data_IF_254916112838
#
_entry.id   IF_254916112838
#
_cell.length_a   1.000
_cell.length_b   1.000
_cell.length_c   1.000
_cell.angle_alpha   90.00
_cell.angle_beta   90.00
_cell.angle_gamma   90.00
#
_symmetry.space_group_name_H-M   'P 1'
#
loop_
_entity.id
_entity.type
_entity.pdbx_description
1 polymer ?
#
# COMPACT_ATOMS: atom_id res chain seq x y z
N UNK A 1 9.45 -17.25 3.62
CA UNK A 1 10.84 -16.60 2.77
C UNK A 1 11.14 -15.92 3.93
N UNK A 2 12.11 -15.51 3.58
CA UNK A 2 13.14 -14.56 4.73
C UNK A 2 13.24 -13.13 4.13
N UNK A 3 13.28 -12.23 4.77
CA UNK A 3 13.13 -11.40 4.32
C UNK A 3 14.17 -10.28 5.00
N UNK A 4 15.05 -9.78 4.31
CA UNK A 4 16.37 -9.02 5.53
C UNK A 4 16.15 -7.99 4.86
N UNK A 5 16.11 -7.16 5.72
CA UNK A 5 15.96 -5.61 5.72
C UNK A 5 17.36 -4.91 5.74
N UNK A 6 17.79 -3.86 4.82
CA UNK A 6 18.80 -2.73 5.09
C UNK A 6 18.69 -2.24 5.33
N UNK A 7 18.74 -2.00 6.66
CA UNK A 7 18.82 -0.38 8.03
C UNK A 7 19.62 0.09 7.47
N UNK A 8 19.29 1.86 7.13
CA UNK A 8 20.68 2.86 7.23
C UNK A 8 21.80 3.01 8.36
N UNK A 9 21.50 1.95 9.25
CA UNK A 9 22.28 2.19 10.50
C UNK A 9 22.88 0.89 11.26
N UNK A 10 23.46 -0.11 9.99
CA UNK A 10 24.39 -1.38 10.07
C UNK A 10 23.27 -2.23 10.90
N UNK A 11 22.29 -2.07 11.38
CA UNK A 11 21.53 -3.54 12.35
C UNK A 11 21.20 -4.17 11.31
N UNK A 12 21.22 -5.47 10.85
CA UNK A 12 20.87 -6.18 10.08
C UNK A 12 19.09 -7.25 11.08
N UNK A 13 18.17 -6.50 10.55
CA UNK A 13 17.31 -6.97 11.31
C UNK A 13 16.51 -8.09 10.05
N UNK A 14 16.48 -8.97 10.60
CA UNK A 14 15.85 -10.45 9.76
C UNK A 14 14.56 -10.72 10.32
N UNK A 15 13.36 -10.72 9.17
CA UNK A 15 12.12 -11.42 9.01
C UNK A 15 11.85 -12.05 8.37
N UNK A 16 10.85 -12.92 8.88
CA UNK A 16 9.97 -13.87 8.23
C UNK A 16 8.84 -13.95 7.79
N UNK A 17 8.63 -13.68 6.30
CA UNK A 17 7.02 -14.01 5.87
C UNK A 17 6.37 -15.18 5.40
N UNK A 18 5.56 -15.17 6.12
CA UNK A 18 4.54 -16.48 6.28
C UNK A 18 3.61 -16.42 4.90
N UNK A 19 3.50 -17.41 4.72
CA UNK A 19 1.70 -17.52 3.93
C UNK A 19 1.20 -16.77 3.93
N UNK A 20 0.20 -16.15 3.16
CA UNK A 20 -0.52 -14.93 2.82
C UNK A 20 0.03 -13.78 3.11
N UNK A 21 1.10 -13.52 3.72
CA UNK A 21 1.80 -12.01 4.23
C UNK A 21 1.98 -11.33 2.77
N UNK A 22 2.10 -10.02 2.76
CA UNK A 22 1.81 -9.18 1.69
C UNK A 22 3.41 -8.40 2.13
N UNK A 23 3.95 -8.24 0.91
CA UNK A 23 5.51 -7.33 0.96
C UNK A 23 5.38 -6.34 0.05
N UNK A 24 5.60 -5.21 0.28
CA UNK A 24 5.96 -4.12 -0.92
C UNK A 24 4.24 -3.17 -0.79
N UNK A 25 3.64 -3.33 -0.47
CA UNK A 25 2.28 -2.71 -0.50
C UNK A 25 2.17 -1.29 -0.76
N UNK A 26 3.46 -0.56 -0.72
CA UNK A 26 3.31 1.35 -0.59
C UNK A 26 3.88 1.12 -2.11
N UNK A 27 4.46 0.55 -2.75
CA UNK A 27 4.81 0.62 -4.54
C UNK A 27 3.35 0.74 -5.30
N UNK A 28 2.32 0.39 -4.48
CA UNK A 28 0.97 0.19 -5.46
C UNK A 28 0.60 1.74 -5.51
N UNK A 29 1.03 2.31 -4.41
CA UNK A 29 0.37 3.60 -4.28
C UNK A 29 1.43 4.84 -4.03
N UNK A 30 2.43 4.96 -3.63
CA UNK A 30 3.74 5.97 -4.24
C UNK A 30 4.75 5.23 -5.03
N UNK A 31 5.80 6.50 -5.39
CA UNK A 31 6.86 6.30 -5.49
C UNK A 31 7.81 5.29 -4.37
N UNK A 32 8.03 4.03 -4.44
CA UNK A 32 8.92 2.95 -3.36
C UNK A 32 10.20 2.97 -3.79
N UNK A 33 11.03 2.91 -3.03
CA UNK A 33 12.41 2.10 -2.61
C UNK A 33 12.42 0.92 -2.11
N UNK A 34 12.58 -0.40 -2.60
CA UNK A 34 12.67 -1.21 -1.64
C UNK A 34 13.82 -1.38 -0.63
N UNK A 35 13.80 -1.35 0.60
CA UNK A 35 14.18 -0.98 1.75
C UNK A 35 14.58 -2.39 2.31
N UNK A 36 14.57 -3.90 1.45
CA UNK A 36 15.48 -4.90 1.93
C UNK A 36 15.49 -5.95 0.84
N UNK A 37 16.05 -7.03 0.97
CA UNK A 37 15.81 -8.00 -0.15
C UNK A 37 15.06 -9.45 0.36
N UNK A 38 14.35 -10.01 -0.65
CA UNK A 38 13.88 -11.25 -0.35
C UNK A 38 14.04 -12.47 -1.08
N UNK A 39 14.67 -13.39 -0.09
CA UNK A 39 15.39 -14.61 -0.16
C UNK A 39 14.86 -15.62 0.00
N UNK A 40 14.05 -16.74 -0.42
CA UNK A 40 13.46 -18.23 -0.43
C UNK A 40 14.61 -18.88 0.58
N UNK A 41 14.07 -19.26 1.95
CA UNK A 41 14.74 -20.72 2.56
C UNK A 41 13.97 -21.91 1.72
N UNK A 42 13.06 -21.84 1.60
CA UNK A 42 12.62 -22.93 1.12
C UNK A 42 11.39 -22.93 0.08
N UNK A 43 11.03 -24.49 -1.06
CA UNK A 43 10.48 -24.02 -1.85
C UNK A 43 8.93 -23.27 -1.16
N UNK A 44 8.61 -22.47 -2.02
CA UNK A 44 7.79 -21.26 -2.65
C UNK A 44 6.99 -20.52 -3.44
N UNK A 45 5.75 -20.10 -3.41
CA UNK A 45 5.29 -19.49 -4.67
C UNK A 45 4.88 -18.19 -4.43
N UNK A 46 5.31 -17.17 -4.94
CA UNK A 46 5.13 -15.84 -4.83
C UNK A 46 4.31 -15.61 -6.14
N UNK A 47 2.88 -14.95 -5.97
CA UNK A 47 2.27 -13.87 -6.57
C UNK A 47 3.00 -12.43 -6.96
N UNK A 48 3.34 -12.11 -7.77
CA UNK A 48 4.03 -10.66 -7.79
C UNK A 48 2.10 -10.05 -8.74
N UNK A 49 2.75 -8.71 -8.33
CA UNK A 49 1.71 -7.72 -9.06
C UNK A 49 2.70 -6.34 -9.44
N UNK A 50 2.63 -6.46 -11.05
CA UNK A 50 3.10 -5.70 -11.57
C UNK A 50 2.66 -4.23 -10.95
N UNK A 51 3.56 -3.08 -10.28
CA UNK A 51 2.50 -1.68 -9.91
C UNK A 51 1.85 -1.34 -11.15
N UNK A 52 2.96 -0.95 -12.37
CA UNK A 52 2.39 0.04 -13.65
C UNK A 52 1.16 -0.71 -14.21
N UNK A 53 1.13 -1.20 -14.38
CA UNK A 53 0.23 -2.48 -15.00
C UNK A 53 -0.91 -2.31 -14.00
N UNK A 54 -0.80 -3.12 -13.10
CA UNK A 54 -1.72 -2.73 -11.98
C UNK A 54 -3.04 -0.83 -11.85
N UNK A 55 -1.66 0.12 -11.84
CA UNK A 55 -2.09 1.07 -11.77
C UNK A 55 -3.18 1.48 -13.40
N UNK A 56 -2.52 1.00 -14.33
CA UNK A 56 -3.32 1.43 -15.75
C UNK A 56 -4.60 0.11 -15.83
N UNK A 57 -4.32 -1.11 -14.96
CA UNK A 57 -6.14 -1.56 -14.88
C UNK A 57 -6.68 -0.52 -14.08
N UNK A 58 -6.50 -0.54 -13.04
CA UNK A 58 -7.15 0.48 -11.97
C UNK A 58 -7.99 1.88 -12.86
N UNK A 59 -7.22 2.56 -13.32
CA UNK A 59 -7.74 3.64 -13.95
C UNK A 59 -8.64 3.35 -15.51
N UNK A 60 -8.88 2.06 -15.66
CA UNK A 60 -9.95 1.86 -16.73
C UNK A 60 -10.96 1.07 -15.94
N UNK A 61 -11.14 1.06 -14.69
CA UNK A 61 -12.10 0.80 -13.69
C UNK A 61 -12.63 1.49 -12.63
N UNK A 62 -14.11 2.49 -13.38
CA UNK A 62 -14.01 3.82 -12.29
C UNK A 62 -14.44 3.19 -11.10
N UNK A 63 -14.79 1.66 -10.89
CA UNK A 63 -15.28 1.60 -9.81
C UNK A 63 -14.35 1.27 -8.71
N UNK A 64 -13.92 0.27 -9.46
CA UNK A 64 -12.51 0.06 -8.35
C UNK A 64 -11.75 1.17 -8.02
N UNK A 65 -11.65 1.98 -8.48
CA UNK A 65 -10.87 3.12 -8.57
C UNK A 65 -11.14 4.07 -7.40
N UNK A 66 -12.64 4.17 -6.82
CA UNK A 66 -13.41 4.73 -5.98
C UNK A 66 -12.64 4.18 -4.13
N UNK A 67 -12.80 2.51 -4.36
CA UNK A 67 -12.44 2.09 -3.52
C UNK A 67 -10.82 2.12 -3.05
N UNK A 68 -10.01 1.94 -4.13
CA UNK A 68 -8.63 1.63 -3.99
C UNK A 68 -8.09 3.07 -3.77
N UNK A 69 -8.50 3.90 -4.11
CA UNK A 69 -8.25 5.81 -4.13
C UNK A 69 -8.29 6.05 -2.59
N UNK A 70 -8.98 5.36 -2.16
CA UNK A 70 -9.38 5.38 -0.63
C UNK A 70 -8.45 4.74 0.35
N UNK A 71 -8.34 3.76 -0.23
CA UNK A 71 -7.42 2.75 0.27
C UNK A 71 -6.11 3.27 0.41
N UNK A 72 -5.39 3.66 -0.57
CA UNK A 72 -4.39 4.18 -1.03
C UNK A 72 -4.26 5.58 0.39
N UNK A 73 -5.04 6.55 0.41
CA UNK A 73 -5.28 8.10 1.31
C UNK A 73 -5.10 7.30 2.65
N UNK A 74 -6.02 5.97 2.62
CA UNK A 74 -5.79 5.95 4.06
C UNK A 74 -4.22 5.08 4.42
N UNK A 75 -4.12 4.55 3.47
CA UNK A 75 -2.29 3.60 3.85
C UNK A 75 -1.73 4.83 4.16
N UNK A 76 -1.79 5.94 3.05
CA UNK A 76 -0.60 6.90 3.42
C UNK A 76 -0.89 7.44 4.62
N UNK A 77 -1.98 8.05 5.32
CA UNK A 77 -2.01 8.57 6.37
C UNK A 77 -1.61 7.91 7.38
N UNK A 78 -1.81 6.65 7.57
CA UNK A 78 -1.55 5.49 8.47
C UNK A 78 0.44 5.28 8.33
N UNK A 79 1.33 5.33 7.24
CA UNK A 79 2.30 5.58 7.19
C UNK A 79 2.84 6.78 7.95
N UNK A 80 2.36 8.03 7.46
CA UNK A 80 3.03 9.47 8.07
C UNK A 80 2.75 9.55 9.64
N UNK A 81 2.33 8.40 9.93
CA UNK A 81 2.07 8.31 11.76
C UNK A 81 2.77 7.07 12.38
N UNK A 82 3.48 6.55 11.73
CA UNK A 82 4.33 5.00 11.75
C UNK A 82 5.68 5.33 12.23
N UNK A 83 6.09 5.13 13.10
CA UNK A 83 7.80 5.09 13.24
C UNK A 83 8.57 4.15 12.46
N UNK A 84 8.13 2.85 11.92
CA UNK A 84 8.18 2.23 10.86
C UNK A 84 8.15 2.10 9.92
N UNK A 85 7.47 3.34 9.28
CA UNK A 85 6.98 3.33 7.56
C UNK A 85 8.34 2.91 6.31
N UNK A 86 9.26 3.14 6.89
CA UNK A 86 10.59 2.45 5.93
C UNK A 86 10.66 1.10 5.92
N UNK A 87 9.81 0.26 5.69
CA UNK A 87 9.53 -1.13 5.94
C UNK A 87 8.78 -1.38 4.45
N UNK A 88 9.44 -3.03 3.80
CA UNK A 88 8.59 -3.56 2.66
C UNK A 88 7.58 -4.87 3.47
N UNK A 89 7.42 -4.25 4.82
CA UNK A 89 6.80 -5.75 5.66
C UNK A 89 5.64 -5.18 6.16
N UNK A 90 4.28 -5.48 6.25
CA UNK A 90 3.03 -4.76 6.93
C UNK A 90 2.40 -5.83 7.48
N UNK A 91 1.68 -5.36 8.14
CA UNK A 91 1.12 -6.27 9.05
C UNK A 91 -0.23 -6.66 8.57
N UNK A 92 -0.71 -7.21 8.23
CA UNK A 92 -1.46 -7.97 7.40
C UNK A 92 -3.24 -7.62 8.19
N UNK A 93 -3.20 -6.97 9.52
CA UNK A 93 -4.55 -7.05 10.74
C UNK A 93 -4.43 -5.29 10.12
N UNK A 94 -3.46 -5.01 10.04
CA UNK A 94 -3.98 -3.18 9.64
C UNK A 94 -3.77 -3.03 8.39
N UNK A 95 -3.14 -3.48 7.26
CA UNK A 95 -4.16 -3.75 5.73
C UNK A 95 -5.72 -4.31 5.66
N UNK A 96 -5.61 -5.40 6.55
CA UNK A 96 -7.31 -5.72 6.03
C UNK A 96 -8.09 -4.50 6.71
N UNK A 97 -7.84 -3.90 8.02
CA UNK A 97 -8.72 -3.11 8.60
C UNK A 97 -8.53 -1.32 7.88
N UNK A 98 -7.17 -1.05 7.42
CA UNK A 98 -7.67 0.32 5.91
C UNK A 98 -8.37 0.02 5.34
N UNK A 99 -8.32 -1.27 4.51
CA UNK A 99 -9.34 -2.22 3.20
C UNK A 99 -10.83 -1.67 3.70
N UNK A 100 -10.78 -2.60 4.98
CA UNK A 100 -13.01 -2.71 5.40
C UNK A 100 -13.03 -1.09 5.65
N UNK A 101 -11.93 -0.40 5.95
CA UNK A 101 -12.91 1.33 6.45
C UNK A 101 -12.79 1.99 5.15
N UNK A 102 -11.62 1.30 3.66
CA UNK A 102 -12.28 2.62 2.46
C UNK A 102 -13.64 1.45 1.44
N UNK A 103 -13.88 0.48 2.17
CA UNK A 103 -15.40 -0.08 1.01
C UNK A 103 -16.22 0.63 2.40
N UNK A 104 -16.02 1.21 3.38
CA UNK A 104 -16.93 2.04 3.86
C UNK A 104 -17.76 0.90 5.15
N UNK A 105 -17.42 0.23 5.65
CA UNK A 105 -17.91 -0.80 6.92
C UNK A 105 -16.54 0.21 7.87
N UNK A 106 -17.49 -0.22 8.83
CA UNK A 106 -17.10 0.60 10.16
C UNK A 106 -15.07 -0.27 10.54
N UNK A 107 -15.20 0.86 10.60
CA UNK A 107 -13.42 0.62 11.10
C UNK A 107 -13.64 -0.08 12.71
N UNK A 108 -13.17 -1.23 12.99
CA UNK A 108 -13.06 -1.64 14.54
C UNK A 108 -11.82 -1.35 15.07
N UNK A 109 -11.18 0.54 14.72
CA UNK A 109 -9.89 0.62 14.75
C UNK A 109 -10.11 1.55 16.42
N UNK A 110 -9.54 0.79 17.27
CA UNK A 110 -9.27 1.05 19.14
C UNK A 110 -8.55 2.22 18.98
N UNK A 111 -7.97 2.93 17.77
CA UNK A 111 -7.18 4.25 18.06
C UNK A 111 -7.89 5.38 17.72
N UNK A 112 -7.71 6.94 18.25
CA UNK A 112 -8.67 7.73 18.18
C UNK A 112 -8.49 8.79 17.26
N UNK A 113 -6.94 8.86 16.66
CA UNK A 113 -6.51 9.66 15.71
C UNK A 113 -7.09 10.36 14.11
N UNK A 114 -8.01 9.51 13.70
CA UNK A 114 -7.68 9.48 12.63
C UNK A 114 -9.44 10.14 11.71
N UNK A 115 -9.90 10.75 12.34
CA UNK A 115 -11.46 11.38 12.27
C UNK A 115 -11.23 12.76 11.68
N UNK A 116 -10.38 13.77 11.49
CA UNK A 116 -10.43 14.57 10.85
C UNK A 116 -9.69 15.69 9.62
N UNK A 117 -9.16 14.42 8.76
CA UNK A 117 -8.50 14.76 7.62
C UNK A 117 -9.71 14.93 6.05
N UNK A 118 -10.57 14.44 6.33
CA UNK A 118 -11.50 13.85 4.76
C UNK A 118 -12.28 14.83 4.20
N UNK A 119 -11.36 16.12 4.17
CA UNK A 119 -11.90 17.80 3.07
C UNK A 119 -10.94 18.08 2.34
N UNK A 120 -9.91 17.38 1.73
CA UNK A 120 -9.02 17.67 0.88
C UNK A 120 -8.48 16.23 -0.35
N UNK A 121 -9.38 16.46 -1.26
CA UNK A 121 -8.53 16.07 -2.75
C UNK A 121 -9.31 15.21 -3.62
N UNK A 122 -10.57 16.13 -4.06
CA UNK A 122 -11.02 16.62 -5.24
C UNK A 122 -10.13 16.11 -6.94
N UNK A 123 -9.38 15.28 -6.70
CA UNK A 123 -8.81 15.22 -8.31
C UNK A 123 -9.25 15.58 -9.32
N UNK A 124 -9.04 16.78 -9.89
CA UNK A 124 -9.15 17.34 -10.84
C UNK A 124 -8.59 16.61 -12.35
N UNK A 125 -10.11 15.68 -12.90
CA UNK A 125 -10.07 14.93 -14.02
C UNK A 125 -10.09 16.39 -15.52
N UNK A 126 -8.67 17.04 -15.68
CA UNK A 126 -8.48 17.56 -16.44
C UNK A 126 -8.98 16.81 -18.03
N UNK A 127 -9.65 16.60 -18.60
CA UNK A 127 -10.09 15.56 -20.08
C UNK A 127 -9.28 16.61 -21.18
N UNK A 128 -8.44 16.99 -21.60
CA UNK A 128 -8.08 17.91 -22.68
C UNK A 128 -8.28 17.10 -23.83
N UNK A 129 -9.42 17.34 -24.14
CA UNK A 129 -9.96 16.61 -25.61
C UNK A 129 -9.31 17.40 -26.86
N UNK A 130 -8.18 16.77 -27.78
CA UNK A 130 -7.50 17.52 -28.47
C UNK A 130 -7.99 16.99 -29.83
N UNK A 131 -9.25 17.66 -30.44
CA UNK A 131 -9.45 17.74 -31.67
C UNK A 131 -8.26 18.61 -32.74
N UNK A 132 -7.82 17.39 -33.40
CA UNK A 132 -7.12 17.95 -34.66
C UNK A 132 -8.00 17.54 -35.88
N UNK A 133 -7.83 18.44 -36.61
CA UNK A 133 -8.55 18.70 -37.91
C UNK A 133 -7.75 18.05 -38.97
#
# INVERSE_FOLDING_TARGET
MEYVRLNFRDEETQEFLKEGQRASEPALWMHWLHCGTLSAKCSCEVLELDSEGFRTILFAHDRSLSFLSRYALLFHEHMSHTKDWATDLWNQNVLESLAEAAEGRKLHLADRGLRNSFRFLRMNRTVSQGKVT
#
